data_IF_250998119584
#
_entry.id   IF_250998119584
#
_cell.length_a   1.000
_cell.length_b   1.000
_cell.length_c   1.000
_cell.angle_alpha   90.00
_cell.angle_beta   90.00
_cell.angle_gamma   90.00
#
_symmetry.space_group_name_H-M   'P 1'
#
loop_
_entity.id
_entity.type
_entity.pdbx_description
1 polymer ?
#
# COMPACT_ATOMS: atom_id res chain seq x y z
N UNK A 1 -28.10 -14.44 -44.98
CA UNK A 1 -28.38 -13.50 -45.59
C UNK A 1 -29.52 -12.27 -44.09
N UNK A 2 -28.87 -11.22 -43.94
CA UNK A 2 -29.40 -9.84 -43.78
C UNK A 2 -28.34 -8.38 -43.42
N UNK A 3 -27.73 -7.62 -43.85
CA UNK A 3 -27.07 -6.66 -43.86
C UNK A 3 -28.22 -5.85 -43.26
N UNK A 4 -28.04 -4.85 -42.64
CA UNK A 4 -28.54 -3.73 -42.28
C UNK A 4 -26.74 -2.96 -41.73
N UNK A 5 -27.11 -1.88 -42.69
CA UNK A 5 -25.55 -1.00 -42.95
C UNK A 5 -26.97 0.62 -42.21
N UNK A 6 -26.10 1.61 -41.81
CA UNK A 6 -26.56 2.69 -41.96
C UNK A 6 -26.21 3.84 -40.85
N UNK A 7 -25.49 5.39 -40.99
CA UNK A 7 -25.35 5.97 -42.16
C UNK A 7 -24.77 7.24 -41.28
N UNK A 8 -23.41 7.88 -41.03
CA UNK A 8 -23.12 9.13 -40.77
C UNK A 8 -24.01 10.37 -40.54
N UNK A 9 -23.46 10.95 -40.02
CA UNK A 9 -23.86 12.37 -39.77
C UNK A 9 -22.69 13.03 -39.14
N UNK A 10 -22.58 14.09 -40.16
CA UNK A 10 -21.47 15.42 -39.87
C UNK A 10 -22.41 16.74 -39.94
N UNK A 11 -21.68 17.50 -39.11
CA UNK A 11 -22.07 19.10 -38.81
C UNK A 11 -21.12 19.78 -38.38
N UNK A 12 -20.31 21.02 -38.85
CA UNK A 12 -19.48 22.16 -38.74
C UNK A 12 -20.21 23.01 -37.92
N UNK A 13 -19.36 23.67 -37.31
CA UNK A 13 -19.70 25.17 -37.23
C UNK A 13 -18.30 25.66 -36.37
N UNK A 14 -17.87 26.62 -36.90
CA UNK A 14 -16.47 27.49 -36.49
C UNK A 14 -16.91 28.68 -35.53
N UNK A 15 -16.11 29.36 -34.68
CA UNK A 15 -16.11 30.31 -33.82
C UNK A 15 -14.78 30.83 -33.94
N UNK A 16 -14.40 31.85 -34.75
CA UNK A 16 -13.26 32.95 -34.68
C UNK A 16 -13.20 34.08 -33.16
N UNK A 17 -12.47 33.73 -32.32
CA UNK A 17 -12.28 35.62 -31.85
C UNK A 17 -11.25 35.35 -31.12
N UNK A 18 -10.17 36.25 -32.21
CA UNK A 18 -10.47 37.74 -32.07
C UNK A 18 -8.73 38.27 -31.82
N UNK A 19 -8.04 39.23 -32.27
CA UNK A 19 -6.96 39.50 -32.18
C UNK A 19 -6.53 40.50 -31.19
N UNK A 20 -5.78 40.35 -30.16
CA UNK A 20 -5.53 41.52 -29.31
C UNK A 20 -4.18 42.36 -29.98
N UNK A 21 -4.44 43.30 -30.29
CA UNK A 21 -3.63 44.50 -30.76
C UNK A 21 -3.54 45.74 -29.19
N UNK A 22 -2.30 45.55 -29.05
CA UNK A 22 -1.84 46.60 -27.73
C UNK A 22 -0.28 46.21 -27.66
N UNK A 23 1.00 46.81 -28.41
CA UNK A 23 1.77 47.23 -28.36
C UNK A 23 2.43 48.47 -26.89
N UNK A 24 2.89 48.61 -26.64
CA UNK A 24 4.83 48.70 -27.03
C UNK A 24 5.51 48.75 -26.04
N UNK A 25 7.01 48.16 -25.69
CA UNK A 25 8.33 48.70 -25.39
C UNK A 25 8.20 49.14 -23.94
N UNK A 26 9.26 48.74 -23.11
CA UNK A 26 10.45 49.07 -22.65
C UNK A 26 11.09 48.89 -21.97
N UNK A 27 12.35 48.08 -21.65
CA UNK A 27 13.76 48.17 -21.27
C UNK A 27 13.91 48.14 -19.40
N UNK A 28 14.79 47.12 -18.97
CA UNK A 28 15.91 46.89 -17.59
C UNK A 28 16.80 48.03 -17.96
N UNK A 29 17.09 48.39 -17.28
CA UNK A 29 18.65 48.71 -16.87
C UNK A 29 18.78 48.27 -15.49
N UNK A 30 19.91 47.61 -14.80
CA UNK A 30 20.47 47.67 -13.90
C UNK A 30 20.91 48.15 -12.83
N UNK A 31 21.45 48.05 -11.44
CA UNK A 31 22.33 48.35 -10.74
C UNK A 31 22.37 49.38 -9.47
N UNK A 32 22.76 49.01 -8.14
CA UNK A 32 23.22 49.79 -7.03
C UNK A 32 22.68 49.95 -5.68
N UNK A 33 23.28 48.84 -4.68
CA UNK A 33 22.80 49.01 -3.46
C UNK A 33 22.56 50.64 -2.74
N UNK A 34 21.41 50.78 -1.33
CA UNK A 34 21.66 51.84 -0.37
C UNK A 34 21.06 50.62 0.77
N UNK A 35 21.87 50.74 2.07
CA UNK A 35 20.84 50.19 3.06
C UNK A 35 20.28 51.38 4.36
N UNK A 36 19.46 51.26 4.27
CA UNK A 36 19.00 51.71 6.40
C UNK A 36 18.31 50.80 6.77
N UNK A 37 18.67 50.73 8.28
CA UNK A 37 18.07 50.40 9.39
C UNK A 37 16.97 50.59 9.83
N UNK A 38 16.35 50.06 10.74
CA UNK A 38 15.71 50.41 11.86
C UNK A 38 13.49 50.66 11.37
N UNK A 39 12.87 49.67 11.84
CA UNK A 39 12.14 49.78 13.24
C UNK A 39 11.81 48.34 13.62
N UNK A 40 11.69 47.67 14.94
CA UNK A 40 11.00 46.69 15.32
C UNK A 40 9.47 47.21 15.21
N UNK A 41 8.57 46.51 14.13
CA UNK A 41 7.44 46.03 15.02
C UNK A 41 7.12 44.64 14.88
N UNK A 42 6.31 44.15 15.95
CA UNK A 42 6.25 42.77 16.15
C UNK A 42 4.90 42.50 15.19
N UNK A 43 5.35 42.05 13.99
CA UNK A 43 4.47 41.31 12.91
C UNK A 43 4.25 40.16 13.58
N UNK A 44 3.26 40.34 14.39
CA UNK A 44 2.70 39.16 14.29
C UNK A 44 1.77 38.10 13.46
N UNK A 45 2.59 37.81 13.40
CA UNK A 45 2.09 36.98 11.50
C UNK A 45 1.19 35.88 11.84
N UNK A 46 0.22 36.58 11.57
CA UNK A 46 -1.20 35.78 11.54
C UNK A 46 -1.45 34.73 10.95
N UNK A 47 0.08 34.32 9.79
CA UNK A 47 0.07 33.22 9.07
C UNK A 47 0.62 32.01 10.04
N UNK A 48 1.09 32.36 11.42
CA UNK A 48 2.00 31.38 11.94
C UNK A 48 0.75 30.62 12.85
N UNK A 49 -0.59 31.57 13.29
CA UNK A 49 -1.64 31.09 13.71
C UNK A 49 -2.46 29.88 12.90
N UNK A 50 -2.24 29.59 11.73
CA UNK A 50 -2.94 28.82 10.71
C UNK A 50 -1.59 28.21 10.67
N UNK A 51 -0.36 28.36 10.60
CA UNK A 51 0.59 27.90 10.03
C UNK A 51 1.17 26.08 10.71
N UNK A 52 0.26 25.60 12.15
CA UNK A 52 0.65 24.81 12.69
C UNK A 52 -1.03 23.79 12.66
N UNK A 53 -1.36 23.86 11.97
CA UNK A 53 -2.62 22.80 11.51
C UNK A 53 -2.03 22.23 10.44
N UNK A 54 -1.50 21.51 10.66
CA UNK A 54 -0.92 20.19 10.36
C UNK A 54 -2.05 19.27 10.28
N UNK A 55 -2.58 18.76 9.20
CA UNK A 55 -3.77 18.31 8.95
C UNK A 55 -3.74 16.82 9.98
N UNK A 56 -4.27 16.52 11.01
CA UNK A 56 -4.72 15.61 11.84
C UNK A 56 -5.63 16.05 11.89
N UNK A 57 -6.61 15.59 11.18
CA UNK A 57 -8.30 15.21 11.55
C UNK A 57 -9.10 14.28 11.14
N UNK A 58 -9.30 12.97 10.78
CA UNK A 58 -10.69 12.29 11.02
C UNK A 58 -10.08 10.63 11.25
N UNK A 59 -8.48 10.14 10.88
CA UNK A 59 -8.83 8.85 11.17
C UNK A 59 -7.32 8.69 11.52
N UNK A 60 -7.62 7.93 12.85
CA UNK A 60 -6.39 7.01 13.45
C UNK A 60 -6.03 6.20 13.15
N UNK A 61 -4.97 6.24 13.10
CA UNK A 61 -4.50 4.59 12.76
C UNK A 61 -3.45 3.94 14.10
N UNK A 62 -3.69 2.12 14.21
CA UNK A 62 -3.03 1.37 15.22
C UNK A 62 -2.77 0.19 14.89
N UNK A 63 -1.77 -0.32 15.06
CA UNK A 63 -1.46 -1.81 14.80
C UNK A 63 -2.34 -2.65 16.12
N UNK A 64 -3.03 -3.31 15.34
CA UNK A 64 -4.03 -4.28 16.16
C UNK A 64 -3.20 -6.03 16.77
N UNK A 65 -2.31 -6.77 15.42
CA UNK A 65 -1.98 -7.43 15.32
C UNK A 65 -0.73 -7.95 14.98
N UNK A 66 0.80 -7.86 15.79
CA UNK A 66 1.68 -7.76 15.34
C UNK A 66 2.45 -9.26 15.81
N UNK A 67 3.27 -10.66 14.91
CA UNK A 67 3.95 -11.68 15.42
C UNK A 67 5.17 -11.53 16.52
N UNK A 68 5.08 -12.32 17.16
CA UNK A 68 6.13 -11.93 18.32
C UNK A 68 7.08 -13.08 17.68
N UNK A 69 7.13 -14.10 16.98
CA UNK A 69 8.24 -14.81 16.20
C UNK A 69 7.90 -15.24 14.91
N UNK A 70 8.81 -14.98 13.81
CA UNK A 70 8.99 -15.25 12.47
C UNK A 70 9.71 -16.30 12.11
N UNK A 71 9.50 -17.18 11.18
CA UNK A 71 10.71 -17.93 10.06
C UNK A 71 10.78 -17.06 8.87
N UNK A 72 11.91 -17.22 8.41
CA UNK A 72 12.38 -16.90 7.40
C UNK A 72 11.88 -17.94 6.10
N UNK A 73 10.89 -16.87 4.92
CA UNK A 73 10.00 -18.02 4.23
C UNK A 73 8.63 -17.92 4.45
N UNK A 74 8.37 -17.35 5.83
CA UNK A 74 7.00 -16.88 6.62
C UNK A 74 6.49 -16.34 6.08
N UNK A 75 4.97 -16.61 5.51
CA UNK A 75 3.68 -15.70 5.10
C UNK A 75 3.08 -15.02 6.28
N UNK A 76 3.21 -13.99 7.09
CA UNK A 76 2.67 -13.67 7.95
C UNK A 76 1.97 -12.56 7.83
N UNK A 77 0.26 -12.07 8.83
CA UNK A 77 -0.58 -10.86 8.57
C UNK A 77 0.12 -10.03 9.80
N UNK A 78 -0.24 -8.88 9.35
CA UNK A 78 -0.40 -7.34 10.34
C UNK A 78 -1.90 -6.84 9.80
N UNK A 79 -2.75 -7.02 10.74
CA UNK A 79 -3.47 -6.12 11.18
C UNK A 79 -3.36 -4.89 11.78
N UNK A 80 -3.82 -3.87 10.82
CA UNK A 80 -3.98 -2.28 11.17
C UNK A 80 -5.66 -2.49 11.61
N UNK A 81 -5.81 -1.04 12.34
CA UNK A 81 -7.48 -0.92 12.69
C UNK A 81 -7.43 0.95 12.20
N UNK A 82 -8.44 1.05 11.79
CA UNK A 82 -8.52 2.46 11.60
C UNK A 82 -9.97 3.19 11.82
N UNK A 83 -9.86 4.39 12.81
CA UNK A 83 -11.48 4.82 13.39
C UNK A 83 -10.89 6.12 12.96
N UNK A 84 -12.28 6.69 12.72
CA UNK A 84 -13.83 6.06 13.31
C UNK A 84 -14.17 5.62 11.84
N UNK A 85 -15.18 4.58 12.55
CA UNK A 85 -15.44 3.34 11.27
C UNK A 85 -16.24 4.06 10.12
N UNK A 86 -16.99 5.51 10.20
CA UNK A 86 -17.64 6.29 9.22
C UNK A 86 -16.77 7.03 8.18
N UNK A 87 -16.01 7.47 8.71
CA UNK A 87 -14.77 8.00 7.90
C UNK A 87 -14.02 7.01 6.95
N UNK A 88 -13.51 5.88 7.97
CA UNK A 88 -12.79 4.64 7.29
C UNK A 88 -13.34 3.42 6.48
N UNK A 89 -14.80 3.30 6.76
CA UNK A 89 -15.79 2.66 5.98
C UNK A 89 -14.97 2.63 4.05
N UNK A 90 -15.27 4.07 3.94
CA UNK A 90 -14.87 4.45 2.69
C UNK A 90 -13.64 3.75 1.83
N UNK A 91 -13.40 3.52 0.63
CA UNK A 91 -11.93 3.03 -0.01
C UNK A 91 -10.72 3.80 0.54
N UNK A 92 -9.55 2.95 0.95
CA UNK A 92 -8.57 4.02 1.78
C UNK A 92 -7.44 3.57 0.73
N UNK A 93 -6.58 4.26 0.62
CA UNK A 93 -4.65 3.69 0.07
C UNK A 93 -4.16 4.54 0.77
N UNK A 94 -3.19 2.77 0.84
CA UNK A 94 -2.07 2.77 1.81
C UNK A 94 -0.59 3.15 1.40
N UNK A 95 -0.21 4.19 1.89
CA UNK A 95 1.67 3.62 1.75
C UNK A 95 2.13 3.25 2.73
N UNK A 96 3.01 2.40 2.10
CA UNK A 96 3.95 1.54 3.10
C UNK A 96 5.20 1.96 2.15
N UNK A 97 6.16 2.55 3.34
CA UNK A 97 7.19 2.65 3.50
C UNK A 97 8.37 2.03 4.38
N UNK A 98 9.81 2.42 4.10
CA UNK A 98 10.71 2.22 5.28
C UNK A 98 11.28 0.48 5.53
N UNK A 99 10.28 -0.43 5.06
CA UNK A 99 10.53 -1.79 5.03
C UNK A 99 11.46 -2.21 4.67
N UNK A 100 12.21 -3.19 5.65
CA UNK A 100 13.17 -4.27 5.26
C UNK A 100 13.12 -5.46 5.39
N UNK A 101 13.71 -6.38 4.58
CA UNK A 101 14.00 -7.57 5.12
C UNK A 101 12.54 -8.43 4.91
N UNK A 102 11.78 -8.10 4.01
CA UNK A 102 10.24 -8.36 3.70
C UNK A 102 9.84 -8.28 2.40
N UNK A 103 9.03 -8.77 1.85
CA UNK A 103 8.08 -8.69 0.85
C UNK A 103 6.83 -8.53 1.14
N UNK A 104 5.84 -7.71 0.65
CA UNK A 104 4.56 -7.37 0.18
C UNK A 104 4.14 -8.21 -0.23
N UNK A 105 3.24 -9.93 0.22
CA UNK A 105 2.41 -10.35 -0.53
C UNK A 105 1.29 -10.38 -1.00
N UNK A 106 0.91 -9.29 -0.67
CA UNK A 106 -0.11 -9.12 -1.17
C UNK A 106 -0.62 -7.38 -1.30
N UNK A 107 -1.05 -6.76 -2.24
CA UNK A 107 -0.97 -5.55 -2.43
C UNK A 107 -2.15 -4.62 -1.68
N UNK A 108 -3.10 -5.73 -1.80
CA UNK A 108 -4.78 -5.13 -1.37
C UNK A 108 -5.06 -6.06 0.25
N UNK A 109 -5.34 -5.00 1.19
CA UNK A 109 -5.17 -6.13 2.40
C UNK A 109 -6.98 -6.06 2.22
N UNK A 110 -6.82 -7.28 3.16
CA UNK A 110 -7.98 -7.98 3.37
C UNK A 110 -9.00 -7.00 4.73
N UNK A 111 -10.27 -6.63 3.92
CA UNK A 111 -10.77 -5.70 5.07
C UNK A 111 -11.47 -6.84 5.47
N UNK A 112 -12.22 -5.93 7.30
CA UNK A 112 -13.02 -5.77 7.75
C UNK A 112 -13.54 -5.06 8.48
N UNK A 113 -14.63 -4.85 8.42
CA UNK A 113 -15.70 -3.83 9.20
C UNK A 113 -16.39 -4.02 10.41
N UNK A 114 -15.99 -3.30 11.72
CA UNK A 114 -16.66 -3.70 12.75
C UNK A 114 -16.89 -2.89 13.45
N UNK A 115 -17.71 -2.42 14.15
CA UNK A 115 -18.73 -1.55 15.11
C UNK A 115 -17.35 -0.50 15.68
N UNK A 116 -16.82 -0.54 15.87
CA UNK A 116 -15.22 0.09 16.51
C UNK A 116 -14.44 0.59 16.29
N UNK A 117 -14.03 -0.18 14.63
CA UNK A 117 -13.25 0.12 13.33
C UNK A 117 -13.13 -0.72 12.35
N UNK A 118 -12.44 0.11 11.42
CA UNK A 118 -12.12 -0.72 10.37
C UNK A 118 -10.84 -1.46 10.23
N UNK A 119 -10.63 -2.68 9.78
CA UNK A 119 -9.59 -3.73 10.26
C UNK A 119 -9.23 -3.90 8.70
N UNK A 120 -7.84 -3.89 8.57
CA UNK A 120 -7.17 -4.06 7.34
C UNK A 120 -5.85 -5.17 7.75
N UNK A 121 -6.17 -6.17 6.93
CA UNK A 121 -4.80 -7.10 7.16
C UNK A 121 -3.78 -7.03 5.72
N UNK A 122 -2.84 -6.99 5.74
CA UNK A 122 -1.66 -6.84 4.83
C UNK A 122 -0.64 -7.99 5.40
N UNK A 123 -0.59 -9.09 4.34
CA UNK A 123 0.21 -10.21 4.54
C UNK A 123 1.43 -10.01 3.85
N UNK A 124 2.84 -10.21 4.70
CA UNK A 124 4.67 -10.08 4.22
C UNK A 124 4.66 -11.56 4.30
N UNK A 125 5.80 -11.62 3.15
CA UNK A 125 6.42 -12.60 3.20
C UNK A 125 8.56 -12.12 4.02
N UNK A 126 8.64 -12.88 4.80
CA UNK A 126 9.89 -12.83 5.53
C UNK A 126 11.02 -13.16 4.79
N UNK A 127 12.08 -12.56 4.64
CA UNK A 127 13.11 -12.73 3.74
C UNK A 127 14.35 -12.56 4.08
N UNK A 128 14.80 -12.50 5.55
CA UNK A 128 15.60 -11.81 6.06
C UNK A 128 15.38 -11.99 7.68
N UNK A 129 16.66 -12.35 8.57
CA UNK A 129 16.64 -12.38 9.91
C UNK A 129 16.20 -11.24 10.38
N UNK A 130 16.92 -9.98 9.81
CA UNK A 130 15.97 -8.65 10.41
C UNK A 130 15.11 -8.28 9.76
N UNK A 131 14.05 -7.88 10.22
CA UNK A 131 12.82 -7.72 9.58
C UNK A 131 12.44 -6.00 10.03
N UNK A 132 11.94 -5.34 8.99
CA UNK A 132 11.28 -3.78 9.43
C UNK A 132 10.35 -3.90 8.94
N UNK A 133 8.90 -3.67 9.85
CA UNK A 133 7.27 -3.44 8.87
C UNK A 133 7.34 -2.15 8.16
N UNK A 134 6.66 -2.05 7.55
CA UNK A 134 6.61 -0.54 6.94
C UNK A 134 5.87 0.68 7.69
N UNK A 135 6.36 1.32 7.82
CA UNK A 135 5.61 2.56 7.94
C UNK A 135 4.31 2.81 7.25
N UNK A 136 3.23 2.69 8.49
CA UNK A 136 2.10 2.61 7.52
C UNK A 136 1.74 4.04 7.69
N UNK A 137 0.92 4.83 6.43
CA UNK A 137 0.28 6.00 6.38
C UNK A 137 -0.99 5.61 5.51
N UNK A 138 -2.59 5.78 5.55
CA UNK A 138 -3.78 5.73 5.66
C UNK A 138 -4.40 6.93 4.55
N UNK A 139 -4.88 7.37 3.34
CA UNK A 139 -5.53 8.31 3.04
C UNK A 139 -7.46 7.54 2.42
N UNK A 140 -8.13 8.20 3.32
CA UNK A 140 -9.52 7.75 2.63
C UNK A 140 -9.63 8.42 1.61
N UNK A 141 -9.73 8.40 0.37
CA UNK A 141 -10.12 8.66 -0.85
C UNK A 141 -11.75 9.66 -1.21
N UNK A 142 -12.51 9.07 -0.24
CA UNK A 142 -13.84 10.37 -0.42
C UNK A 142 -13.86 11.08 0.70
N UNK A 143 -12.76 11.24 1.33
CA UNK A 143 -13.10 12.61 1.95
C UNK A 143 -11.33 13.58 1.80
N UNK A 144 -10.60 12.51 1.75
CA UNK A 144 -9.14 13.15 1.42
C UNK A 144 -8.40 13.16 3.02
N UNK A 145 -9.29 12.22 3.50
CA UNK A 145 -8.82 12.71 5.11
C UNK A 145 -7.42 11.41 5.45
N UNK A 146 -6.45 11.94 5.74
CA UNK A 146 -5.08 11.37 5.87
C UNK A 146 -5.04 10.50 7.29
N UNK A 147 -4.47 9.26 7.92
CA UNK A 147 -3.94 9.19 9.37
C UNK A 147 -3.17 9.52 9.36
N UNK A 148 -2.79 9.50 11.14
CA UNK A 148 -1.34 9.63 11.49
C UNK A 148 -0.42 8.38 10.39
N UNK A 149 0.88 8.20 10.82
CA UNK A 149 1.65 7.59 10.59
C UNK A 149 2.24 6.76 11.41
N UNK A 150 2.21 5.13 11.51
CA UNK A 150 2.37 4.50 12.31
C UNK A 150 3.35 3.82 12.02
N UNK A 151 4.70 3.78 12.92
CA UNK A 151 5.84 3.50 12.69
C UNK A 151 5.81 2.06 12.70
N UNK A 152 6.67 0.87 11.86
CA UNK A 152 7.35 -0.47 11.44
C UNK A 152 7.70 -0.92 12.65
N UNK A 153 7.70 -1.86 13.39
CA UNK A 153 8.82 -2.59 14.73
C UNK A 153 9.85 -3.19 13.61
N UNK A 154 11.12 -3.14 14.12
CA UNK A 154 11.44 -4.46 13.97
C UNK A 154 11.78 -5.54 14.62
N UNK A 155 11.35 -7.02 13.66
CA UNK A 155 11.49 -7.82 13.88
C UNK A 155 12.22 -8.53 13.71
N UNK A 156 12.46 -10.09 14.29
CA UNK A 156 13.38 -10.96 14.18
C UNK A 156 12.73 -12.15 13.61
N UNK A 157 13.41 -12.73 12.38
CA UNK A 157 12.96 -13.78 11.99
C UNK A 157 14.21 -14.54 12.42
N UNK A 158 13.69 -16.12 12.69
CA UNK A 158 14.74 -17.12 13.08
C UNK A 158 14.78 -18.04 11.42
N UNK A 159 16.07 -18.87 11.63
CA UNK A 159 16.19 -19.85 10.17
C UNK A 159 15.75 -21.10 10.77
N UNK A 160 15.04 -22.00 9.95
CA UNK A 160 14.74 -23.29 10.54
C UNK A 160 15.71 -24.01 10.36
N UNK A 161 15.93 -25.16 10.79
CA UNK A 161 16.76 -26.30 10.70
C UNK A 161 16.22 -27.46 10.52
N UNK A 162 15.31 -27.20 8.84
CA UNK A 162 14.52 -28.76 8.42
C UNK A 162 15.86 -29.98 8.39
N UNK A 163 14.33 -31.02 8.44
CA UNK A 163 15.28 -32.45 7.93
C UNK A 163 15.29 -32.38 6.22
N UNK A 164 16.22 -33.23 6.16
CA UNK A 164 16.48 -33.58 4.82
C UNK A 164 15.51 -33.82 3.10
N UNK A 165 14.28 -34.32 3.98
CA UNK A 165 12.88 -34.40 3.67
C UNK A 165 11.80 -33.09 3.47
N UNK A 166 12.16 -31.97 4.05
CA UNK A 166 11.80 -31.06 3.96
C UNK A 166 11.28 -30.30 2.49
N UNK A 167 10.11 -30.38 2.24
CA UNK A 167 9.83 -29.88 0.66
C UNK A 167 9.54 -28.26 0.91
N UNK A 168 10.50 -27.59 1.53
CA UNK A 168 10.68 -26.31 1.15
C UNK A 168 9.23 -25.82 1.10
N UNK A 169 8.42 -25.63 1.99
CA UNK A 169 7.32 -25.09 2.26
C UNK A 169 6.45 -25.10 3.51
N UNK A 170 6.87 -23.38 3.84
CA UNK A 170 6.02 -22.90 4.96
C UNK A 170 4.52 -22.64 4.69
N UNK A 171 3.50 -23.07 5.99
CA UNK A 171 2.11 -22.34 5.98
C UNK A 171 1.70 -22.64 7.77
N UNK A 172 1.07 -21.74 7.96
CA UNK A 172 0.12 -21.50 8.79
C UNK A 172 -0.85 -23.04 9.11
N UNK A 173 -1.34 -23.59 8.02
CA UNK A 173 -1.93 -24.96 8.14
C UNK A 173 -1.98 -25.21 6.77
N UNK A 174 -1.46 -26.38 6.48
CA UNK A 174 -1.51 -27.64 5.09
C UNK A 174 -2.36 -28.48 5.41
N UNK A 175 -2.94 -29.06 4.43
CA UNK A 175 -3.96 -30.21 5.04
C UNK A 175 -4.21 -31.27 3.65
N UNK A 176 -3.59 -32.16 3.15
CA UNK A 176 -3.75 -32.84 1.95
C UNK A 176 -5.33 -32.97 2.33
N UNK A 177 -6.30 -33.07 1.51
CA UNK A 177 -7.61 -33.20 0.99
C UNK A 177 -8.22 -34.30 0.19
N UNK A 178 -7.08 -34.73 -0.83
CA UNK A 178 -7.73 -35.54 -1.83
C UNK A 178 -6.41 -35.79 -2.30
N UNK A 179 -6.05 -37.68 -2.71
CA UNK A 179 -4.61 -38.28 -3.31
C UNK A 179 -4.96 -39.12 -4.31
N UNK A 180 -4.38 -39.40 -5.25
CA UNK A 180 -4.41 -40.15 -6.06
C UNK A 180 -2.93 -40.84 -6.38
N UNK A 181 -2.54 -41.89 -6.40
CA UNK A 181 -1.33 -42.57 -7.26
C UNK A 181 -1.73 -43.25 -8.18
N UNK A 182 -0.90 -42.97 -9.23
CA UNK A 182 -0.74 -44.65 -10.23
C UNK A 182 0.27 -44.50 -10.75
N UNK A 183 0.82 -45.51 -11.17
CA UNK A 183 2.24 -46.38 -11.83
C UNK A 183 2.44 -45.25 -13.10
N UNK A 184 3.54 -44.96 -13.22
CA UNK A 184 4.38 -44.35 -14.27
C UNK A 184 4.49 -45.91 -15.17
N UNK A 185 5.70 -46.09 -14.30
CA UNK A 185 6.76 -47.55 -14.91
C UNK A 185 6.83 -48.68 -14.03
N UNK A 186 7.49 -49.99 -13.67
CA UNK A 186 7.87 -50.80 -12.76
C UNK A 186 8.83 -50.28 -11.69
N UNK A 187 9.39 -48.83 -11.58
CA UNK A 187 9.80 -48.53 -10.20
C UNK A 187 9.34 -46.94 -9.84
N UNK A 188 8.66 -46.04 -10.63
CA UNK A 188 8.07 -45.14 -10.40
C UNK A 188 6.43 -44.79 -10.30
N UNK A 189 6.13 -44.22 -9.28
CA UNK A 189 4.63 -43.69 -8.86
C UNK A 189 4.15 -42.40 -9.82
N UNK A 190 3.08 -41.86 -9.92
CA UNK A 190 2.88 -40.07 -10.22
C UNK A 190 1.76 -40.25 -8.79
N UNK A 191 2.21 -39.40 -8.07
CA UNK A 191 1.37 -38.77 -6.89
C UNK A 191 0.42 -37.75 -7.54
N UNK A 192 -0.60 -37.56 -7.29
CA UNK A 192 -1.44 -36.48 -7.80
C UNK A 192 -2.31 -35.86 -6.26
N UNK A 193 -1.65 -35.23 -5.66
CA UNK A 193 -2.64 -34.61 -4.44
C UNK A 193 -2.90 -33.15 -4.61
N UNK A 194 -4.00 -32.97 -3.30
CA UNK A 194 -5.46 -31.88 -3.80
C UNK A 194 -5.11 -31.46 -2.34
N UNK A 195 -4.07 -30.28 -1.98
CA UNK A 195 -4.45 -29.50 -0.74
C UNK A 195 -4.72 -28.01 -0.51
N UNK A 196 -5.25 -28.13 0.63
CA UNK A 196 -5.92 -27.09 1.53
C UNK A 196 -4.42 -26.11 2.62
N UNK A 197 -4.12 -24.44 1.85
CA UNK A 197 -3.50 -24.36 2.84
C UNK A 197 -3.36 -22.85 3.16
N UNK A 198 -2.70 -22.72 4.08
CA UNK A 198 -3.35 -21.04 4.68
C UNK A 198 -2.35 -20.71 4.61
N UNK A 199 -1.82 -19.17 4.33
CA UNK A 199 -0.47 -18.56 4.42
C UNK A 199 0.98 -19.60 3.93
N UNK A 200 0.23 -19.86 2.62
CA UNK A 200 1.24 -21.31 2.35
C UNK A 200 2.50 -19.95 0.79
N UNK A 201 3.55 -20.63 1.17
CA UNK A 201 4.72 -20.02 0.77
C UNK A 201 4.73 -21.23 -0.67
N UNK A 202 3.96 -21.82 -1.29
CA UNK A 202 4.14 -23.13 -2.05
C UNK A 202 4.91 -22.84 -3.15
N UNK A 203 5.08 -21.62 -3.52
CA UNK A 203 6.13 -21.25 -4.78
C UNK A 203 7.32 -21.51 -4.50
N UNK A 204 8.12 -21.88 -2.99
CA UNK A 204 9.30 -22.68 -2.71
C UNK A 204 9.57 -23.88 -3.09
N UNK A 205 8.44 -24.40 -3.50
CA UNK A 205 8.35 -26.31 -2.73
C UNK A 205 9.14 -26.93 -3.99
N UNK A 206 10.20 -27.64 -3.42
CA UNK A 206 11.01 -28.35 -3.87
C UNK A 206 11.39 -29.55 -3.09
N UNK A 207 11.96 -31.09 -4.03
CA UNK A 207 11.58 -32.19 -3.58
C UNK A 207 13.15 -32.77 -4.07
#
# INVERSE_FOLDING_TARGET
MKKILILLFLLVQAAISEPSMFTDQAAAPQETQASQNSDSESDTNVNSLFGNAAQSSGVTLEHSNTPSHLYIGEIFPITIKLTPVDIASGNIEYSLQNEEGIRVFSPTPRRVVKADGVYDTFYFLAQSNNVRLPDITATVTSTGAQSNSVDGPALLASTLTPPATFANVLADSFKVIDYKTTAYNQESYIVVFTAKARRCNIGTFSL
#
